data_IF_571278093508
#
_entry.id   IF_571278093508
#
_cell.length_a   1.000
_cell.length_b   1.000
_cell.length_c   1.000
_cell.angle_alpha   90.00
_cell.angle_beta   90.00
_cell.angle_gamma   90.00
#
_symmetry.space_group_name_H-M   'P 1'
#
loop_
_entity.id
_entity.type
_entity.pdbx_description
1 polymer ?
#
# COMPACT_ATOMS: atom_id res chain seq x y z
N UNK A 1 -28.47 -13.10 -6.90
CA UNK A 1 -28.35 -13.24 -8.65
C UNK A 1 -27.23 -14.13 -8.84
N UNK A 2 -27.55 -15.17 -9.75
CA UNK A 2 -26.69 -16.38 -9.95
C UNK A 2 -25.66 -16.08 -10.73
N UNK A 3 -24.20 -16.75 -10.08
CA UNK A 3 -23.16 -16.46 -10.60
C UNK A 3 -22.98 -16.32 -11.76
N UNK A 4 -22.44 -16.03 -13.13
CA UNK A 4 -22.21 -15.78 -14.54
C UNK A 4 -21.27 -17.19 -13.91
N UNK A 5 -21.05 -17.69 -15.28
CA UNK A 5 -19.96 -19.02 -15.52
C UNK A 5 -19.05 -18.78 -16.64
N UNK A 6 -18.93 -17.79 -17.48
CA UNK A 6 -18.20 -17.11 -18.59
C UNK A 6 -17.83 -15.36 -18.38
N UNK A 7 -16.62 -14.64 -18.42
CA UNK A 7 -17.07 -13.35 -18.91
C UNK A 7 -15.07 -12.98 -19.67
N UNK A 8 -15.05 -11.87 -19.89
CA UNK A 8 -13.75 -11.56 -20.50
C UNK A 8 -12.54 -11.62 -19.44
N UNK A 9 -13.07 -11.34 -18.24
CA UNK A 9 -12.05 -11.12 -17.21
C UNK A 9 -12.25 -10.97 -15.46
N UNK A 10 -12.03 -12.11 -14.78
CA UNK A 10 -12.04 -12.27 -13.63
C UNK A 10 -10.86 -11.68 -12.85
N UNK A 11 -11.42 -10.68 -12.05
CA UNK A 11 -10.89 -10.21 -10.76
C UNK A 11 -10.79 -10.38 -9.55
N UNK A 12 -9.96 -11.23 -9.14
CA UNK A 12 -10.09 -12.00 -7.77
C UNK A 12 -9.44 -10.42 -6.55
N UNK A 13 -10.50 -10.40 -5.30
CA UNK A 13 -10.48 -9.31 -4.64
C UNK A 13 -10.83 -7.79 -4.65
N UNK A 14 -12.11 -7.47 -4.47
CA UNK A 14 -12.13 -6.17 -4.46
C UNK A 14 -11.54 -4.92 -3.11
N UNK A 15 -10.37 -4.92 -3.01
CA UNK A 15 -9.40 -4.12 -2.49
C UNK A 15 -8.92 -2.80 -3.23
N UNK A 16 -8.77 -1.89 -3.48
CA UNK A 16 -8.06 -0.80 -4.25
C UNK A 16 -7.33 -1.40 -5.51
N UNK A 17 -6.33 -2.25 -5.48
CA UNK A 17 -6.10 -2.64 -6.97
C UNK A 17 -7.07 -3.56 -7.51
N UNK A 18 -7.63 -4.18 -7.17
CA UNK A 18 -8.70 -4.77 -7.79
C UNK A 18 -9.91 -4.22 -8.24
N UNK A 19 -10.15 -2.93 -7.39
CA UNK A 19 -11.99 -2.30 -7.74
C UNK A 19 -11.14 -1.16 -8.87
N UNK A 20 -9.80 -0.78 -9.24
CA UNK A 20 -8.71 -0.36 -10.03
C UNK A 20 -8.78 -0.97 -11.42
N UNK A 21 -8.52 -2.32 -11.09
CA UNK A 21 -8.37 -3.00 -12.52
C UNK A 21 -10.01 -3.09 -13.02
N UNK A 22 -10.58 -3.47 -12.34
CA UNK A 22 -12.12 -4.41 -12.82
C UNK A 22 -12.84 -3.05 -13.15
N UNK A 23 -13.25 -1.65 -12.42
CA UNK A 23 -13.57 -0.50 -13.46
C UNK A 23 -13.05 -0.27 -14.66
N UNK A 24 -11.62 -0.40 -14.74
CA UNK A 24 -10.86 0.44 -15.91
C UNK A 24 -11.20 -0.89 -17.37
N UNK A 25 -11.20 -1.96 -17.11
CA UNK A 25 -11.88 -3.09 -17.90
C UNK A 25 -13.06 -2.74 -18.22
N UNK A 26 -14.15 -2.42 -17.69
CA UNK A 26 -15.70 -2.43 -17.54
C UNK A 26 -15.90 -1.24 -18.13
N UNK A 27 -15.28 0.08 -17.75
CA UNK A 27 -14.99 1.27 -18.91
C UNK A 27 -14.76 1.46 -20.04
N UNK A 28 -14.07 -0.05 -20.17
CA UNK A 28 -13.31 0.07 -21.92
C UNK A 28 -14.68 -1.07 -22.96
N UNK A 29 -15.88 -1.54 -22.21
CA UNK A 29 -16.30 -2.53 -22.71
C UNK A 29 -16.28 -3.98 -22.24
N UNK A 30 -15.41 -4.59 -21.47
CA UNK A 30 -15.63 -5.80 -21.54
C UNK A 30 -15.99 -6.25 -20.24
N UNK A 31 -16.95 -7.49 -20.27
CA UNK A 31 -17.58 -8.38 -19.60
C UNK A 31 -17.07 -8.78 -17.88
N UNK A 32 -16.67 -8.22 -17.13
CA UNK A 32 -16.23 -8.24 -15.55
C UNK A 32 -16.52 -8.94 -14.64
N UNK A 33 -16.22 -9.94 -14.03
CA UNK A 33 -16.67 -10.73 -12.71
C UNK A 33 -15.20 -10.45 -11.48
N UNK A 34 -15.93 -9.39 -10.53
CA UNK A 34 -15.24 -9.31 -9.21
C UNK A 34 -15.53 -10.52 -8.16
N UNK A 35 -14.46 -11.08 -7.73
CA UNK A 35 -14.99 -11.90 -6.68
C UNK A 35 -14.16 -11.56 -5.35
N UNK A 36 -15.08 -11.57 -4.30
CA UNK A 36 -14.34 -10.68 -3.25
C UNK A 36 -15.03 -11.68 -1.99
N UNK A 37 -14.17 -12.12 -0.96
CA UNK A 37 -13.58 -13.07 0.02
C UNK A 37 -14.90 -12.70 1.41
N UNK A 38 -14.66 -11.66 1.69
CA UNK A 38 -15.15 -11.12 2.87
C UNK A 38 -16.60 -9.83 2.28
N UNK A 39 -17.09 -9.37 3.16
CA UNK A 39 -18.19 -8.62 3.19
C UNK A 39 -17.69 -7.34 3.37
N UNK A 40 -17.64 -6.28 2.51
CA UNK A 40 -17.78 -4.95 3.07
C UNK A 40 -18.43 -3.97 3.87
N UNK A 41 -18.65 -2.89 4.94
CA UNK A 41 -16.90 -2.60 4.74
C UNK A 41 -16.45 -4.09 6.01
N UNK A 42 -14.92 -3.96 5.22
CA UNK A 42 -14.43 -4.69 5.91
C UNK A 42 -12.80 -3.95 6.58
N UNK A 43 -12.48 -5.02 7.61
CA UNK A 43 -11.20 -4.14 7.83
C UNK A 43 -9.73 -4.43 7.45
N UNK A 44 -8.99 -3.16 7.20
CA UNK A 44 -7.87 -3.25 6.54
C UNK A 44 -6.58 -2.04 7.33
N UNK A 45 -5.48 -2.40 7.31
CA UNK A 45 -4.49 -1.72 7.07
C UNK A 45 -3.74 -1.27 6.09
N UNK A 46 -3.38 0.20 5.72
CA UNK A 46 -2.58 1.06 5.24
C UNK A 46 -3.58 2.49 4.57
N UNK A 47 -3.87 3.20 6.69
CA UNK A 47 -4.80 4.07 6.33
C UNK A 47 -4.17 5.21 5.70
N UNK A 48 -2.76 5.77 5.38
CA UNK A 48 -2.14 7.19 5.07
C UNK A 48 -1.98 6.94 3.35
N UNK A 49 -2.40 7.91 2.98
CA UNK A 49 -2.56 7.70 1.53
C UNK A 49 -1.87 8.83 1.32
N UNK A 50 -1.21 8.36 -0.18
CA UNK A 50 -0.07 10.01 -0.70
C UNK A 50 -1.07 10.18 -1.71
N UNK A 51 -0.91 11.57 -2.27
CA UNK A 51 -1.93 12.38 -3.00
C UNK A 51 -2.15 11.59 -4.64
N UNK A 52 -0.91 11.20 -4.68
CA UNK A 52 -0.77 10.02 -6.21
C UNK A 52 -2.24 8.89 -6.36
N UNK A 53 -3.18 8.55 -4.61
CA UNK A 53 -4.37 7.98 -5.46
C UNK A 53 -5.03 8.42 -6.16
N UNK A 54 -5.64 9.98 -6.09
CA UNK A 54 -6.38 11.31 -6.84
C UNK A 54 -6.25 10.08 -8.20
N UNK A 55 -5.21 10.88 -8.85
CA UNK A 55 -5.05 9.57 -10.34
C UNK A 55 -6.43 8.55 -10.45
N UNK A 56 -6.03 7.95 -9.15
CA UNK A 56 -6.74 6.53 -9.99
C UNK A 56 -8.15 6.38 -9.85
N UNK A 57 -8.65 7.62 -8.64
CA UNK A 57 -9.59 7.61 -8.03
C UNK A 57 -10.23 8.58 -8.70
N UNK A 58 -10.07 9.53 -9.40
CA UNK A 58 -10.34 10.31 -10.92
C UNK A 58 -10.82 9.60 -12.09
N UNK A 59 -9.87 8.11 -12.03
CA UNK A 59 -9.99 7.94 -14.01
C UNK A 59 -11.21 6.24 -13.50
N UNK A 60 -11.33 6.05 -12.02
CA UNK A 60 -12.60 5.22 -12.02
C UNK A 60 -13.95 6.04 -11.60
N UNK A 61 -14.05 7.48 -11.57
CA UNK A 61 -15.04 8.17 -10.71
C UNK A 61 -15.40 8.45 -9.67
N UNK A 62 -14.46 7.76 -8.87
CA UNK A 62 -15.14 7.20 -7.46
C UNK A 62 -14.75 8.83 -6.41
N UNK A 63 -13.78 10.11 -7.60
CA UNK A 63 -13.66 11.23 -6.42
C UNK A 63 -14.22 11.75 -5.62
N UNK A 64 -15.73 11.58 -6.53
CA UNK A 64 -16.61 12.69 -5.65
C UNK A 64 -17.65 12.13 -4.26
N UNK A 65 -17.55 10.96 -4.31
CA UNK A 65 -17.50 10.26 -3.03
C UNK A 65 -16.42 9.60 -2.04
N UNK A 66 -15.58 9.76 -2.24
CA UNK A 66 -14.16 9.97 -1.14
C UNK A 66 -14.51 11.53 -0.80
N UNK A 67 -14.32 12.52 -1.55
CA UNK A 67 -14.48 13.97 -0.73
C UNK A 67 -15.79 13.64 0.08
N UNK A 68 -16.87 13.44 -0.18
CA UNK A 68 -18.06 13.44 0.79
C UNK A 68 -17.52 12.85 1.67
N UNK A 69 -16.68 12.00 1.87
CA UNK A 69 -16.91 10.85 2.68
C UNK A 69 -16.13 11.56 3.76
N UNK A 70 -15.36 12.73 3.69
CA UNK A 70 -14.57 13.65 4.46
C UNK A 70 -13.43 13.24 5.37
N UNK A 71 -12.44 12.17 5.10
CA UNK A 71 -11.52 11.89 5.80
C UNK A 71 -10.48 13.34 5.65
N UNK A 72 -9.75 12.30 6.67
CA UNK A 72 -9.03 13.53 7.34
C UNK A 72 -7.68 13.99 6.89
N UNK A 73 -7.13 15.16 5.63
CA UNK A 73 -6.57 16.00 5.02
C UNK A 73 -5.55 15.50 5.31
N UNK A 74 -4.35 15.02 4.35
CA UNK A 74 -2.81 14.69 5.11
C UNK A 74 -1.93 15.63 4.20
N UNK A 75 -1.19 16.38 4.64
CA UNK A 75 -0.57 17.65 4.18
C UNK A 75 0.90 17.35 3.30
N UNK A 76 1.26 15.86 4.63
CA UNK A 76 2.35 15.56 4.31
C UNK A 76 3.24 14.41 5.29
N UNK A 77 4.17 14.23 5.87
CA UNK A 77 5.10 13.44 6.78
C UNK A 77 5.97 13.79 7.29
N UNK A 78 6.27 13.53 8.80
CA UNK A 78 7.37 13.62 9.41
C UNK A 78 7.81 12.50 9.60
N UNK A 79 8.94 12.58 10.29
CA UNK A 79 9.84 11.18 10.43
C UNK A 79 10.91 11.83 11.45
N UNK A 80 10.69 11.36 12.60
CA UNK A 80 11.74 11.62 13.76
C UNK A 80 12.89 10.54 13.89
N UNK A 81 14.05 10.83 13.13
CA UNK A 81 15.34 9.85 12.48
C UNK A 81 16.40 10.47 13.15
N UNK A 82 17.28 9.59 14.01
CA UNK A 82 19.04 9.92 14.31
C UNK A 82 18.59 11.08 15.25
N UNK A 83 17.89 11.44 15.79
CA UNK A 83 17.69 12.63 16.67
C UNK A 83 17.08 13.80 15.80
N UNK A 84 16.69 14.33 14.41
CA UNK A 84 16.34 14.52 13.81
C UNK A 84 14.96 14.75 13.47
N UNK A 85 13.57 15.58 13.11
CA UNK A 85 12.19 15.89 12.87
C UNK A 85 12.63 16.27 11.18
N UNK A 86 12.71 15.17 10.76
CA UNK A 86 12.38 15.50 9.22
C UNK A 86 11.44 15.75 8.59
N UNK A 87 10.99 16.76 7.49
CA UNK A 87 9.69 17.22 6.98
C UNK A 87 9.57 16.81 5.48
N UNK A 88 8.25 16.26 5.26
CA UNK A 88 7.86 16.42 3.60
C UNK A 88 6.50 16.88 3.52
N UNK A 89 6.40 17.74 2.53
CA UNK A 89 5.02 18.86 2.14
C UNK A 89 4.89 18.20 1.00
N UNK A 90 3.66 17.86 0.78
CA UNK A 90 3.11 17.21 -0.59
C UNK A 90 3.11 18.40 -1.65
N UNK A 91 2.60 19.99 -1.50
CA UNK A 91 2.65 21.22 -1.55
C UNK A 91 4.07 21.91 -2.55
N UNK A 92 4.99 21.12 -1.71
CA UNK A 92 6.44 21.59 -2.08
C UNK A 92 6.95 20.85 -3.43
N UNK A 93 6.12 19.65 -4.27
CA UNK A 93 6.14 18.63 -5.04
C UNK A 93 4.93 18.99 -6.23
N UNK A 94 4.38 20.27 -5.83
CA UNK A 94 3.46 20.34 -6.64
C UNK A 94 1.95 19.78 -6.91
N UNK A 95 1.76 18.97 -5.55
CA UNK A 95 0.75 18.64 -5.10
C UNK A 95 -0.77 19.69 -5.11
N UNK A 96 -1.73 19.83 -5.73
CA UNK A 96 -2.73 20.23 -5.58
C UNK A 96 -3.29 19.81 -4.48
N UNK A 97 -3.55 18.42 -4.30
CA UNK A 97 -4.52 18.16 -3.64
C UNK A 97 -3.86 17.32 -2.53
N UNK A 98 -4.04 17.02 -0.66
CA UNK A 98 -3.64 16.47 -0.27
C UNK A 98 -3.55 14.89 -0.17
N UNK A 99 -2.86 14.57 0.54
CA UNK A 99 -3.07 13.03 0.69
C UNK A 99 -3.82 12.94 1.85
N UNK A 100 -4.49 11.52 1.90
CA UNK A 100 -5.43 10.88 3.01
C UNK A 100 -5.27 10.08 3.98
N UNK A 101 -5.76 10.41 5.50
CA UNK A 101 -5.81 9.14 6.51
C UNK A 101 -7.10 8.84 6.16
N UNK A 102 -7.12 7.61 6.19
CA UNK A 102 -8.80 6.95 5.65
C UNK A 102 -9.18 6.00 6.48
N UNK A 103 -10.20 5.66 7.05
CA UNK A 103 -10.24 3.96 7.61
C UNK A 103 -10.69 3.42 6.10
N UNK A 104 -10.00 2.17 6.22
CA UNK A 104 -9.62 1.37 4.74
C UNK A 104 -10.97 0.80 4.61
N UNK A 105 -11.85 0.00 5.62
CA UNK A 105 -13.28 -0.21 5.79
C UNK A 105 -14.38 0.70 4.93
N UNK A 106 -14.33 2.53 4.72
CA UNK A 106 -15.16 2.96 4.29
C UNK A 106 -14.56 3.28 2.92
N UNK A 107 -13.23 3.58 2.99
CA UNK A 107 -12.48 3.64 1.65
C UNK A 107 -12.40 2.69 0.57
N UNK A 108 -12.56 1.54 0.92
CA UNK A 108 -12.33 0.50 -0.07
C UNK A 108 -14.03 -0.09 -0.19
N UNK A 109 -14.74 0.06 0.31
CA UNK A 109 -16.12 0.49 0.36
C UNK A 109 -16.81 0.69 -0.69
N UNK A 110 -15.89 2.67 -0.84
CA UNK A 110 -16.46 3.88 -1.63
C UNK A 110 -16.10 2.80 -3.26
N UNK A 111 -14.65 2.56 -3.18
CA UNK A 111 -13.85 2.06 -4.28
C UNK A 111 -15.04 0.53 -4.93
N UNK A 112 -15.45 0.00 -3.70
CA UNK A 112 -16.13 -1.41 -4.68
C UNK A 112 -17.27 -0.69 -4.51
N UNK A 113 -18.62 -0.10 -4.13
CA UNK A 113 -19.15 0.72 -4.99
C UNK A 113 -19.50 1.21 -6.10
N UNK A 114 -18.34 2.09 -6.58
CA UNK A 114 -18.11 2.93 -7.45
C UNK A 114 -17.81 1.67 -8.85
N UNK A 115 -17.09 0.76 -8.45
CA UNK A 115 -16.74 -0.50 -9.33
C UNK A 115 -18.09 -1.19 -9.56
N UNK A 116 -19.24 -1.02 -9.00
CA UNK A 116 -20.66 -1.89 -9.10
C UNK A 116 -21.25 -0.86 -10.00
N UNK A 117 -20.79 0.33 -9.55
CA UNK A 117 -21.84 1.26 -10.74
C UNK A 117 -20.57 1.56 -12.15
N UNK A 118 -19.65 1.19 -12.33
CA UNK A 118 -18.81 1.41 -13.68
C UNK A 118 -19.18 -0.13 -14.06
N UNK A 119 -20.26 -0.88 -13.86
CA UNK A 119 -20.77 -2.37 -14.35
C UNK A 119 -20.37 -3.49 -14.33
N UNK A 120 -19.31 -3.70 -13.15
CA UNK A 120 -18.98 -4.90 -12.93
C UNK A 120 -19.76 -5.90 -12.16
N UNK A 121 -19.75 -7.04 -12.36
CA UNK A 121 -20.25 -8.18 -11.54
C UNK A 121 -19.79 -8.15 -10.83
N UNK A 122 -20.06 -7.72 -9.19
CA UNK A 122 -19.08 -8.23 -8.05
C UNK A 122 -19.99 -8.68 -6.94
N UNK A 123 -19.38 -9.78 -6.55
CA UNK A 123 -19.82 -10.89 -5.87
C UNK A 123 -18.94 -11.07 -4.80
N UNK A 124 -19.63 -10.54 -3.67
CA UNK A 124 -18.84 -10.79 -1.97
C UNK A 124 -19.46 -11.83 -1.23
N UNK A 125 -18.58 -12.15 -0.48
CA UNK A 125 -18.71 -13.72 -0.01
C UNK A 125 -18.64 -14.77 -0.78
N UNK A 126 -17.21 -14.44 -1.54
CA UNK A 126 -17.65 -14.93 -2.87
C UNK A 126 -15.76 -15.46 -2.83
N UNK A 127 -14.99 -16.52 -2.46
CA UNK A 127 -13.64 -16.30 -2.41
C UNK A 127 -13.73 -17.45 -3.71
N UNK A 128 -12.20 -16.88 -4.66
CA UNK A 128 -11.85 -17.61 -5.64
C UNK A 128 -10.68 -18.57 -4.63
N UNK A 129 -10.51 -19.59 -5.49
CA UNK A 129 -9.98 -20.75 -4.38
C UNK A 129 -8.76 -21.52 -4.93
N UNK A 130 -9.11 -20.87 -6.25
CA UNK A 130 -7.62 -21.74 -7.60
C UNK A 130 -8.17 -21.64 -8.86
N UNK A 131 -7.40 -20.77 -9.60
CA UNK A 131 -6.92 -21.32 -10.92
C UNK A 131 -6.70 -22.06 -11.63
N UNK A 132 -7.50 -22.98 -12.42
CA UNK A 132 -7.47 -24.13 -12.52
C UNK A 132 -7.36 -23.89 -14.60
N UNK A 133 -6.82 -25.01 -15.40
CA UNK A 133 -7.05 -25.07 -17.20
C UNK A 133 -5.39 -24.63 -17.06
N UNK A 134 -5.93 -24.47 -18.86
CA UNK A 134 -4.43 -23.73 -19.46
C UNK A 134 -4.58 -22.35 -18.98
N UNK A 135 -3.43 -21.89 -18.27
CA UNK A 135 -3.34 -20.20 -17.76
C UNK A 135 -3.68 -19.34 -18.88
N UNK A 136 -3.83 -19.72 -20.63
CA UNK A 136 -3.74 -18.93 -21.22
C UNK A 136 -5.71 -18.97 -21.73
N UNK A 137 -6.34 -19.96 -21.33
CA UNK A 137 -7.81 -19.85 -20.88
C UNK A 137 -8.16 -20.07 -19.69
N UNK A 138 -7.84 -19.63 -18.57
CA UNK A 138 -8.07 -19.95 -17.05
C UNK A 138 -9.62 -19.86 -16.71
N UNK A 139 -9.88 -20.94 -15.58
CA UNK A 139 -11.06 -20.97 -15.04
C UNK A 139 -10.98 -21.01 -13.57
N UNK A 140 -11.45 -20.04 -13.13
CA UNK A 140 -11.74 -19.24 -11.64
C UNK A 140 -12.55 -20.08 -11.02
N UNK A 141 -11.75 -21.13 -9.85
CA UNK A 141 -12.85 -21.98 -8.86
C UNK A 141 -13.34 -20.90 -7.69
N UNK A 142 -14.73 -20.98 -7.66
CA UNK A 142 -14.60 -20.09 -6.06
C UNK A 142 -15.75 -21.35 -5.29
N UNK A 143 -16.11 -20.48 -4.07
CA UNK A 143 -16.97 -20.70 -3.21
C UNK A 143 -17.43 -19.76 -2.45
N UNK A 144 -18.77 -19.92 -2.49
CA UNK A 144 -19.58 -18.72 -1.52
C UNK A 144 -19.66 -19.01 -0.17
N UNK A 145 -19.80 -17.81 0.94
CA UNK A 145 -20.55 -18.53 2.42
C UNK A 145 -20.88 -19.82 2.32
N UNK A 146 -21.93 -20.10 1.98
CA UNK A 146 -22.78 -21.16 1.93
C UNK A 146 -21.84 -22.28 1.46
N UNK A 147 -21.40 -22.21 1.12
CA UNK A 147 -20.12 -23.55 0.87
C UNK A 147 -20.78 -24.09 -0.28
N UNK A 148 -21.28 -22.70 -1.25
CA UNK A 148 -21.88 -23.26 -2.94
C UNK A 148 -20.52 -22.94 -3.51
N UNK A 149 -20.22 -24.19 -4.37
CA UNK A 149 -19.11 -24.09 -5.07
C UNK A 149 -19.26 -24.16 -6.58
N UNK A 150 -18.30 -23.30 -7.53
CA UNK A 150 -18.73 -22.88 -9.02
C UNK A 150 -17.25 -22.53 -9.80
N UNK A 151 -17.35 -22.27 -11.21
CA UNK A 151 -16.30 -22.28 -11.46
C UNK A 151 -17.33 -20.69 -12.52
N UNK A 152 -16.08 -19.96 -13.13
CA UNK A 152 -16.30 -18.45 -14.38
C UNK A 152 -14.79 -19.23 -15.21
N UNK A 153 -15.07 -19.26 -15.99
CA UNK A 153 -14.57 -19.47 -17.73
C UNK A 153 -14.00 -18.20 -17.68
N UNK A 154 -12.49 -17.32 -18.18
CA UNK A 154 -12.37 -16.05 -18.57
C UNK A 154 -11.15 -16.24 -19.89
N UNK A 155 -11.46 -15.25 -20.24
CA UNK A 155 -9.84 -14.95 -21.02
C UNK A 155 -8.60 -14.50 -20.40
N UNK A 156 -8.86 -13.59 -19.15
CA UNK A 156 -8.37 -13.49 -18.43
C UNK A 156 -8.34 -12.78 -17.15
N UNK A 157 -7.46 -13.27 -15.99
CA UNK A 157 -7.75 -13.19 -14.89
C UNK A 157 -6.62 -12.05 -14.03
N UNK A 158 -7.12 -11.18 -13.42
CA UNK A 158 -6.18 -9.98 -11.85
C UNK A 158 -6.49 -10.67 -11.13
N UNK A 159 -5.33 -11.36 -10.54
CA UNK A 159 -5.38 -11.90 -9.05
C UNK A 159 -4.40 -10.44 -8.20
N UNK A 160 -5.87 -9.89 -7.22
CA UNK A 160 -5.21 -9.12 -6.71
C UNK A 160 -5.85 -8.75 -5.44
N UNK A 161 -5.86 -10.66 -4.73
CA UNK A 161 -6.69 -11.07 -3.58
C UNK A 161 -5.66 -10.78 -2.44
N UNK A 162 -4.49 -9.63 -2.53
CA UNK A 162 -3.99 -9.19 -1.49
C UNK A 162 -2.56 -10.14 -0.65
N UNK A 163 -2.83 -10.27 0.42
CA UNK A 163 -1.98 -11.34 1.41
C UNK A 163 -2.15 -12.50 1.38
N UNK A 164 -3.58 -13.08 0.72
CA UNK A 164 -3.85 -14.09 0.23
C UNK A 164 -2.90 -14.70 -1.03
N UNK A 165 -2.68 -13.74 -1.94
CA UNK A 165 -2.16 -14.09 -2.78
C UNK A 165 -2.22 -15.73 -3.46
N UNK A 166 -3.79 -15.69 -4.40
CA UNK A 166 -4.30 -16.88 -4.59
C UNK A 166 -3.60 -17.87 -5.26
N UNK A 167 -3.48 -16.74 -6.75
CA UNK A 167 -2.33 -17.81 -7.94
C UNK A 167 -1.49 -18.06 -7.34
N UNK A 168 -0.23 -16.34 -7.11
CA UNK A 168 1.06 -16.77 -6.51
C UNK A 168 1.15 -17.78 -5.50
N UNK A 169 0.69 -18.51 -4.53
CA UNK A 169 0.94 -19.37 -3.57
C UNK A 169 0.60 -20.33 -4.72
N UNK A 170 -0.64 -20.90 -5.25
CA UNK A 170 -0.87 -21.92 -5.92
C UNK A 170 0.42 -22.33 -7.05
N UNK A 171 0.45 -21.54 -7.66
CA UNK A 171 1.81 -21.25 -8.57
C UNK A 171 3.03 -21.58 -8.22
N UNK A 172 3.50 -21.59 -6.35
CA UNK A 172 4.59 -21.56 -6.05
C UNK A 172 5.32 -20.21 -5.74
N UNK A 173 5.42 -19.37 -6.62
CA UNK A 173 5.97 -18.33 -7.25
C UNK A 173 5.75 -16.43 -6.16
N UNK A 174 5.50 -17.08 -5.09
CA UNK A 174 5.81 -15.66 -3.90
C UNK A 174 7.39 -16.52 -3.13
N UNK A 175 7.46 -15.66 -3.46
CA UNK A 175 8.81 -15.36 -2.54
C UNK A 175 9.36 -14.34 -1.15
N UNK A 176 9.10 -14.92 -0.25
CA UNK A 176 9.64 -13.96 1.09
C UNK A 176 11.13 -13.09 1.11
N UNK A 177 11.08 -12.14 0.79
CA UNK A 177 12.43 -11.12 1.38
C UNK A 177 12.75 -11.35 2.21
N UNK A 178 14.29 -12.22 2.34
CA UNK A 178 15.58 -12.26 3.55
C UNK A 178 15.41 -11.40 3.96
N UNK A 179 15.71 -10.18 3.39
CA UNK A 179 16.57 -8.70 4.23
C UNK A 179 15.09 -7.59 4.90
N UNK A 180 14.00 -8.28 4.66
CA UNK A 180 13.00 -7.73 4.96
C UNK A 180 11.75 -8.67 5.72
N UNK A 181 12.32 -9.01 6.49
CA UNK A 181 11.15 -9.66 7.67
C UNK A 181 10.31 -9.53 9.07
N UNK A 182 9.79 -8.44 8.86
CA UNK A 182 9.07 -7.63 9.86
C UNK A 182 8.02 -8.14 10.18
N UNK A 183 7.93 -7.98 11.76
CA UNK A 183 6.53 -7.63 12.45
C UNK A 183 5.42 -6.70 12.91
N UNK A 184 4.28 -6.45 11.94
CA UNK A 184 4.10 -5.13 12.07
C UNK A 184 2.63 -5.31 13.29
N UNK A 185 2.49 -4.80 14.44
CA UNK A 185 1.66 -4.67 15.69
C UNK A 185 0.84 -3.54 15.23
N UNK A 186 -0.42 -3.58 15.67
CA UNK A 186 -0.79 -2.08 15.75
C UNK A 186 -2.56 -2.03 16.55
N UNK A 187 -2.83 -0.87 16.89
CA UNK A 187 -4.15 -0.48 17.43
C UNK A 187 -4.63 0.75 17.40
N UNK A 188 -5.94 0.98 17.96
CA UNK A 188 -6.50 2.29 17.87
C UNK A 188 -6.45 3.08 19.09
N UNK A 189 -6.47 4.17 18.95
CA UNK A 189 -6.54 5.29 20.46
C UNK A 189 -8.03 6.15 20.43
N UNK A 190 -8.29 6.41 21.13
CA UNK A 190 -9.00 7.51 21.30
C UNK A 190 -8.22 9.00 21.96
N UNK A 191 -7.96 9.87 21.74
CA UNK A 191 -7.69 11.21 22.02
C UNK A 191 -6.02 11.58 21.69
N UNK A 192 -5.37 12.03 22.58
CA UNK A 192 -4.04 12.40 22.49
C UNK A 192 -4.00 13.66 21.58
N UNK A 193 -2.87 13.63 21.02
CA UNK A 193 -2.41 14.93 20.34
C UNK A 193 -1.84 14.42 18.48
N UNK A 194 -1.65 15.58 18.01
CA UNK A 194 -0.52 15.30 16.51
C UNK A 194 -0.27 16.32 16.57
N UNK A 195 0.86 16.01 15.28
CA UNK A 195 1.56 17.87 14.52
C UNK A 195 0.79 17.70 12.83
N UNK A 196 1.12 19.03 12.84
CA UNK A 196 1.09 19.10 11.34
C UNK A 196 1.96 19.13 10.48
N UNK A 197 2.25 19.25 9.41
CA UNK A 197 3.21 19.25 8.10
C UNK A 197 4.14 20.05 8.34
N UNK A 198 4.14 21.26 9.12
CA UNK A 198 4.74 21.85 9.52
C UNK A 198 5.40 21.69 10.97
N UNK A 199 5.12 20.43 11.74
CA UNK A 199 5.99 20.50 13.05
C UNK A 199 4.88 20.95 14.51
N UNK A 200 3.84 21.34 14.21
CA UNK A 200 3.39 21.98 15.08
C UNK A 200 2.47 21.19 16.33
N UNK A 201 1.96 21.30 17.14
CA UNK A 201 1.68 20.36 18.14
C UNK A 201 -0.45 20.63 18.07
N UNK A 202 -1.32 20.07 17.96
CA UNK A 202 -2.51 20.27 18.09
C UNK A 202 -3.48 18.97 18.75
N UNK A 203 -4.26 19.32 20.32
CA UNK A 203 -4.88 18.36 20.31
C UNK A 203 -5.78 17.59 19.37
N UNK A 204 -6.30 16.25 19.12
CA UNK A 204 -7.18 15.55 18.37
C UNK A 204 -8.15 16.45 18.09
N UNK A 205 -8.95 16.78 18.99
CA UNK A 205 -10.28 17.69 18.60
C UNK A 205 -10.30 18.62 17.27
N UNK A 206 -9.07 19.03 17.12
CA UNK A 206 -9.16 20.31 15.91
C UNK A 206 -8.73 19.35 14.35
N UNK A 207 -8.13 18.41 14.56
CA UNK A 207 -7.79 17.25 12.75
C UNK A 207 -8.61 17.75 12.02
N UNK A 208 -10.08 18.37 12.22
CA UNK A 208 -10.46 18.35 10.99
C UNK A 208 -10.91 19.78 10.47
N UNK A 209 -10.08 20.65 11.34
CA UNK A 209 -9.65 22.35 11.22
C UNK A 209 -8.34 22.18 10.75
N UNK A 210 -7.29 21.91 11.35
CA UNK A 210 -6.20 21.68 11.02
C UNK A 210 -5.36 20.12 10.26
N UNK A 211 -4.77 19.86 9.25
CA UNK A 211 -4.69 18.62 8.75
C UNK A 211 -3.82 17.77 8.85
N UNK A 212 -3.53 17.09 9.67
CA UNK A 212 -2.06 16.05 10.33
C UNK A 212 -1.65 15.87 9.41
N UNK A 213 -0.34 15.65 10.15
CA UNK A 213 0.41 14.68 9.10
C UNK A 213 0.80 13.40 9.73
N UNK A 214 1.47 12.43 8.68
CA UNK A 214 1.84 11.06 9.33
C UNK A 214 3.01 11.38 9.83
N UNK A 215 3.35 10.59 11.24
CA UNK A 215 4.15 11.29 11.96
C UNK A 215 5.02 9.41 12.19
N UNK A 216 6.29 9.66 11.92
CA UNK A 216 7.08 8.18 12.18
C UNK A 216 8.15 8.34 12.77
N UNK A 217 8.43 7.52 13.64
CA UNK A 217 9.85 7.83 14.85
C UNK A 217 10.58 6.37 14.90
N UNK A 218 12.10 6.31 15.47
CA UNK A 218 12.47 5.24 15.99
C UNK A 218 11.77 5.05 17.38
N UNK A 219 11.77 3.47 17.73
CA UNK A 219 12.05 2.99 19.07
C UNK A 219 13.57 2.86 19.82
N UNK A 220 13.95 3.56 19.93
CA UNK A 220 15.18 3.14 20.50
C UNK A 220 15.69 2.07 19.43
N UNK A 221 16.61 1.03 19.67
CA UNK A 221 16.44 -0.28 18.85
C UNK A 221 15.51 -1.12 18.21
N UNK A 222 14.71 -0.75 18.25
CA UNK A 222 13.70 -1.60 18.51
C UNK A 222 13.02 -1.65 17.42
N UNK A 223 12.86 -1.08 16.54
CA UNK A 223 11.97 -0.45 14.82
C UNK A 223 11.51 0.48 15.10
N UNK A 224 10.16 1.01 14.28
CA UNK A 224 9.85 2.13 14.40
C UNK A 224 8.38 2.21 14.47
N UNK A 225 7.67 3.27 14.61
CA UNK A 225 6.11 3.77 15.33
C UNK A 225 5.53 4.50 13.86
N UNK A 226 4.10 4.41 13.50
CA UNK A 226 3.81 5.13 13.34
C UNK A 226 2.77 5.91 13.95
N UNK A 227 2.09 7.33 13.40
CA UNK A 227 1.08 8.08 14.43
C UNK A 227 0.26 7.99 13.02
N UNK A 228 -0.90 7.97 12.84
CA UNK A 228 -1.95 7.99 11.75
C UNK A 228 -3.25 8.66 12.33
N UNK A 229 -3.26 10.08 12.11
CA UNK A 229 -4.75 10.30 12.49
C UNK A 229 -6.24 9.86 11.67
N UNK A 230 -7.33 9.19 12.30
CA UNK A 230 -8.19 9.24 11.54
C UNK A 230 -9.50 9.91 11.98
N UNK A 231 -10.39 10.15 11.37
CA UNK A 231 -11.69 10.74 11.94
C UNK A 231 -11.89 10.70 13.32
N UNK A 232 -12.19 9.12 13.68
CA UNK A 232 -12.70 9.58 15.25
C UNK A 232 -12.01 8.72 16.04
N UNK A 233 -10.30 8.35 15.70
CA UNK A 233 -9.62 7.88 16.46
C UNK A 233 -8.15 7.50 15.81
N UNK A 234 -7.06 7.32 16.80
CA UNK A 234 -6.04 7.91 16.05
C UNK A 234 -5.26 5.93 15.97
N UNK A 235 -4.69 5.76 14.70
CA UNK A 235 -3.98 4.71 14.34
C UNK A 235 -2.55 4.75 14.74
N UNK A 236 -2.16 4.20 15.43
CA UNK A 236 -0.61 3.73 16.03
C UNK A 236 -0.48 1.85 15.84
N UNK A 237 0.89 1.96 15.25
CA UNK A 237 1.67 0.78 15.40
C UNK A 237 2.90 0.91 15.25
N UNK A 238 3.84 -0.48 15.46
CA UNK A 238 5.35 -0.38 15.41
C UNK A 238 5.44 -1.77 14.56
N UNK A 239 6.56 -1.49 14.08
CA UNK A 239 7.47 -2.25 13.23
C UNK A 239 8.90 -3.08 13.75
N UNK A 240 8.57 -4.09 13.77
CA UNK A 240 9.56 -4.98 14.42
C UNK A 240 10.66 -5.92 13.80
N UNK A 241 12.01 -5.20 13.60
CA UNK A 241 12.68 -6.42 12.94
C UNK A 241 12.67 -7.69 13.61
N UNK A 242 13.27 -8.89 12.96
CA UNK A 242 13.48 -10.51 13.46
C UNK A 242 13.99 -10.47 14.36
N UNK A 243 15.15 -9.97 14.65
CA UNK A 243 16.32 -9.99 15.52
C UNK A 243 15.81 -9.36 16.91
N UNK A 244 14.67 -8.37 17.26
CA UNK A 244 14.08 -7.78 18.25
C UNK A 244 12.80 -8.83 18.84
N UNK A 245 12.35 -9.49 17.60
CA UNK A 245 10.88 -10.31 18.11
C UNK A 245 11.18 -11.08 19.36
N UNK A 246 12.27 -11.90 19.04
CA UNK A 246 12.35 -13.00 20.80
C UNK A 246 12.57 -11.94 21.51
N UNK A 247 13.18 -10.39 22.16
CA UNK A 247 13.28 -9.79 22.88
C UNK A 247 11.98 -9.00 23.32
N UNK A 248 11.17 -9.02 22.14
CA UNK A 248 9.95 -8.73 22.64
C UNK A 248 8.80 -9.92 23.45
N UNK A 249 9.16 -11.15 23.07
CA UNK A 249 8.48 -12.34 23.32
C UNK A 249 8.84 -12.35 25.19
N UNK A 250 10.15 -12.12 25.49
CA UNK A 250 10.79 -12.52 26.36
C UNK A 250 10.51 -11.97 27.02
N UNK A 251 9.84 -10.38 26.83
CA UNK A 251 9.19 -9.55 28.32
C UNK A 251 8.11 -10.28 28.86
N UNK A 252 8.15 -10.57 29.97
CA UNK A 252 6.82 -10.83 30.90
C UNK A 252 5.77 -9.84 31.11
N UNK A 253 4.78 -10.27 30.08
CA UNK A 253 3.50 -9.09 30.19
C UNK A 253 2.81 -9.93 29.07
N UNK A 254 1.44 -9.06 29.04
CA UNK A 254 0.57 -9.25 27.86
C UNK A 254 0.99 -8.56 26.50
N UNK A 255 0.57 -8.83 25.45
CA UNK A 255 0.54 -8.34 23.86
C UNK A 255 0.66 -7.02 24.10
N UNK A 256 -0.80 -6.51 24.68
CA UNK A 256 -1.28 -5.28 24.36
C UNK A 256 -0.03 -4.33 25.35
N UNK A 257 0.01 -5.17 26.64
CA UNK A 257 0.42 -4.09 27.36
C UNK A 257 2.31 -4.00 26.94
N UNK A 258 2.86 -4.58 26.28
CA UNK A 258 4.39 -4.91 25.75
C UNK A 258 4.22 -3.76 24.49
N UNK A 259 2.84 -3.79 23.68
CA UNK A 259 2.77 -3.07 22.56
C UNK A 259 2.19 -1.49 22.97
N UNK A 260 2.46 -1.40 24.14
CA UNK A 260 1.55 0.26 24.87
C UNK A 260 3.02 0.78 25.57
N UNK A 261 3.78 -0.20 25.75
CA UNK A 261 5.01 0.49 26.88
C UNK A 261 6.13 0.71 25.46
N UNK A 262 6.04 -0.14 24.12
CA UNK A 262 6.92 0.47 23.12
C UNK A 262 6.41 1.37 22.57
N UNK A 263 4.96 2.17 22.60
CA UNK A 263 4.44 3.43 21.56
C UNK A 263 4.74 4.40 22.85
N UNK A 264 4.70 4.21 24.32
CA UNK A 264 4.88 5.01 25.53
C UNK A 264 6.46 5.68 25.35
N UNK A 265 7.44 4.30 24.92
CA UNK A 265 8.79 4.52 24.78
C UNK A 265 9.19 5.22 23.70
N UNK A 266 8.28 5.68 22.57
CA UNK A 266 8.96 6.18 21.60
C UNK A 266 9.25 7.60 21.64
N UNK A 267 10.21 8.46 21.32
CA UNK A 267 10.30 9.94 21.40
C UNK A 267 9.28 11.01 20.96
N UNK A 268 8.97 10.27 20.37
CA UNK A 268 7.48 11.69 19.15
C UNK A 268 6.17 10.93 19.89
N UNK A 269 6.11 9.85 19.45
CA UNK A 269 4.76 9.19 19.24
C UNK A 269 4.36 8.66 20.56
N UNK A 270 5.10 8.50 21.90
CA UNK A 270 4.67 8.43 22.79
C UNK A 270 3.87 9.37 23.40
N UNK A 271 5.08 11.01 23.19
CA UNK A 271 4.46 12.03 23.67
C UNK A 271 3.33 12.59 23.14
N UNK A 272 2.81 12.27 21.96
CA UNK A 272 1.63 12.13 21.58
C UNK A 272 0.57 12.23 22.04
N UNK A 273 1.00 10.73 22.49
CA UNK A 273 0.01 9.62 22.83
C UNK A 273 -0.37 9.50 24.36
N UNK A 274 0.13 10.68 24.86
CA UNK A 274 0.13 10.48 26.25
C UNK A 274 -1.25 11.29 27.26
N UNK A 275 -2.23 10.65 27.53
CA UNK A 275 -3.54 10.29 28.32
C UNK A 275 -4.56 9.95 27.13
N UNK A 276 -3.72 9.75 25.88
CA UNK A 276 -4.97 8.96 25.14
C UNK A 276 -5.23 7.21 25.53
N UNK A 277 -6.16 6.90 25.37
CA UNK A 277 -7.28 6.18 25.88
C UNK A 277 -6.73 4.96 24.44
N UNK A 278 -6.53 3.93 24.38
CA UNK A 278 -5.74 2.37 24.42
C UNK A 278 -7.53 1.64 23.99
N UNK A 279 -8.12 1.55 22.94
CA UNK A 279 -9.49 0.79 22.02
C UNK A 279 -9.56 -0.62 22.59
N UNK A 280 -8.24 -1.13 23.02
CA UNK A 280 -8.13 -2.90 23.93
C UNK A 280 -7.91 -3.80 22.96
N UNK A 281 -8.38 -3.53 21.18
CA UNK A 281 -7.65 -3.93 20.60
C UNK A 281 -6.73 -4.37 19.62
N UNK A 282 -5.69 -5.08 19.48
CA UNK A 282 -4.72 -5.08 18.45
C UNK A 282 -4.56 -6.16 17.52
N UNK A 283 -4.11 -5.79 16.89
CA UNK A 283 -3.63 -6.33 15.16
C UNK A 283 -2.68 -7.00 15.11
N UNK A 284 -2.38 -8.09 13.82
CA UNK A 284 -1.08 -8.00 14.17
C UNK A 284 -0.88 -8.81 12.49
N UNK A 285 0.35 -8.51 11.85
CA UNK A 285 1.28 -8.81 10.28
C UNK A 285 2.54 -9.36 10.77
N UNK A 286 2.41 -10.51 10.13
CA UNK A 286 4.00 -11.03 10.17
C UNK A 286 4.12 -11.69 8.52
N UNK A 287 6.17 -11.12 8.32
CA UNK A 287 6.09 -11.66 7.44
C UNK A 287 5.74 -11.75 5.62
N UNK A 288 5.18 -9.75 5.88
CA UNK A 288 4.79 -9.51 5.17
C UNK A 288 5.39 -9.10 3.85
N UNK A 289 6.63 -9.03 3.80
CA UNK A 289 7.76 -8.62 2.36
C UNK A 289 8.03 -9.64 1.52
N UNK A 290 7.06 -9.54 0.51
CA UNK A 290 7.57 -11.00 -0.20
C UNK A 290 7.80 -10.09 -1.68
N UNK A 291 8.43 -10.80 -2.86
CA UNK A 291 8.34 -10.46 -4.36
C UNK A 291 7.82 -11.67 -5.02
N UNK A 292 7.28 -11.16 -6.12
CA UNK A 292 7.09 -12.44 -7.25
C UNK A 292 8.30 -12.74 -7.53
N UNK A 293 8.42 -14.34 -8.08
CA UNK A 293 9.20 -14.37 -9.49
C UNK A 293 8.39 -13.97 -10.66
N UNK A 294 7.19 -13.97 -11.10
CA UNK A 294 6.47 -13.53 -12.44
C UNK A 294 5.48 -12.63 -11.65
N UNK A 295 5.39 -11.73 -12.61
CA UNK A 295 4.21 -10.76 -12.26
C UNK A 295 3.40 -11.00 -13.25
N UNK A 296 3.40 -11.74 -14.08
CA UNK A 296 2.34 -12.60 -15.09
C UNK A 296 2.30 -14.21 -15.44
N UNK A 297 1.73 -15.19 -15.62
CA UNK A 297 1.61 -16.19 -15.95
C UNK A 297 0.56 -16.53 -16.66
N UNK A 298 0.83 -16.78 -18.53
CA UNK A 298 -0.34 -16.94 -19.18
C UNK A 298 -1.21 -15.54 -19.57
N UNK A 299 -2.46 -16.10 -19.06
CA UNK A 299 -3.34 -14.69 -18.94
C UNK A 299 -3.94 -14.26 -17.79
N UNK A 300 -2.95 -14.89 -16.64
CA UNK A 300 -3.23 -14.12 -15.31
C UNK A 300 -2.10 -13.56 -14.98
N UNK A 301 -2.50 -12.39 -14.00
CA UNK A 301 -1.63 -11.43 -13.70
C UNK A 301 -1.91 -10.88 -12.26
N UNK A 302 -0.77 -10.23 -11.52
CA UNK A 302 -0.68 -10.41 -10.21
C UNK A 302 -0.46 -9.28 -10.02
N UNK A 303 -1.22 -8.32 -9.18
CA UNK A 303 -1.73 -6.75 -8.96
C UNK A 303 -1.47 -6.82 -7.77
N UNK A 304 -1.19 -5.75 -6.76
CA UNK A 304 -1.14 -5.08 -5.34
C UNK A 304 -0.29 -6.01 -4.38
N UNK A 305 -0.59 -6.08 -3.23
CA UNK A 305 -0.07 -6.97 -2.34
C UNK A 305 -0.54 -8.66 -2.81
N UNK A 306 -1.37 -9.43 -3.66
CA UNK A 306 -1.26 -10.46 -4.54
C UNK A 306 0.25 -10.83 -5.39
N UNK A 307 0.82 -9.54 -5.90
CA UNK A 307 2.04 -10.02 -6.74
C UNK A 307 3.24 -10.06 -5.34
N UNK A 308 3.53 -8.54 -5.11
CA UNK A 308 4.61 -8.19 -3.75
C UNK A 308 4.08 -6.96 -2.89
N UNK A 309 4.84 -7.04 -1.99
CA UNK A 309 4.88 -6.12 -1.05
C UNK A 309 6.09 -5.72 -0.23
N UNK A 310 6.30 -4.63 0.22
CA UNK A 310 7.87 -4.25 1.10
C UNK A 310 7.69 -3.43 2.01
N UNK A 311 7.28 -2.41 2.23
CA UNK A 311 7.37 -1.76 3.60
C UNK A 311 5.93 -0.76 3.58
N UNK A 312 5.89 -0.43 4.79
CA UNK A 312 4.46 0.05 4.74
C UNK A 312 4.86 1.71 4.93
N UNK A 313 6.65 2.08 5.51
CA UNK A 313 6.89 2.97 5.79
C UNK A 313 6.69 4.44 5.25
N UNK A 314 6.42 4.29 3.73
CA UNK A 314 6.08 5.58 3.04
C UNK A 314 5.18 5.73 2.55
N UNK A 315 3.75 5.11 3.38
CA UNK A 315 2.21 5.03 2.60
C UNK A 315 1.93 5.15 1.29
N UNK A 316 2.94 4.53 0.65
CA UNK A 316 2.82 4.32 -1.05
C UNK A 316 2.14 2.68 -1.23
N UNK A 317 2.08 1.88 -0.47
CA UNK A 317 1.61 0.37 -0.71
C UNK A 317 -0.02 0.31 -1.56
N UNK A 318 -1.02 1.08 -1.19
CA UNK A 318 -2.42 0.93 -2.04
C UNK A 318 -2.13 2.06 -3.33
N UNK A 319 -1.47 3.09 -3.27
CA UNK A 319 -1.46 3.81 -4.55
C UNK A 319 -0.64 2.76 -5.65
N UNK A 320 0.27 1.99 -5.14
CA UNK A 320 1.26 1.12 -6.00
C UNK A 320 0.73 -0.32 -6.12
N UNK A 321 -0.60 -0.39 -5.42
CA UNK A 321 -1.88 -1.31 -6.06
C UNK A 321 -2.86 -1.47 -7.09
N UNK A 322 -3.02 0.17 -7.10
CA UNK A 322 -4.07 0.89 -7.61
C UNK A 322 -3.02 1.09 -8.93
N UNK A 323 -2.02 1.49 -8.85
CA UNK A 323 -1.00 1.51 -10.53
C UNK A 323 -0.58 0.08 -10.81
N UNK A 324 -0.68 -0.95 -9.81
CA UNK A 324 -0.99 -2.30 -10.44
C UNK A 324 -2.03 -2.65 -11.78
N UNK A 325 -2.95 -2.51 -10.62
CA UNK A 325 -4.18 -2.63 -11.49
C UNK A 325 -4.72 -1.92 -12.62
N UNK A 326 -4.08 -0.50 -12.54
CA UNK A 326 -4.20 -0.06 -13.89
C UNK A 326 -3.48 -0.90 -15.08
N UNK A 327 -2.35 -0.73 -14.41
CA UNK A 327 -1.54 -1.30 -15.48
C UNK A 327 -1.72 -2.79 -16.29
N UNK A 328 -2.46 -3.46 -15.13
CA UNK A 328 -2.88 -4.51 -15.74
C UNK A 328 -4.04 -4.48 -16.37
N UNK A 329 -5.21 -3.80 -15.96
CA UNK A 329 -5.88 -3.41 -17.08
C UNK A 329 -5.57 -3.06 -18.65
N UNK A 330 -4.47 -2.05 -18.08
CA UNK A 330 -4.27 -1.54 -19.41
C UNK A 330 -3.60 -3.02 -20.36
N UNK A 331 -3.03 -3.67 -19.89
CA UNK A 331 -2.27 -4.39 -21.01
C UNK A 331 -3.22 -5.88 -21.38
N UNK A 332 -4.29 -6.00 -20.27
CA UNK A 332 -5.35 -6.92 -20.66
C UNK A 332 -6.57 -5.81 -22.14
N UNK A 333 -6.87 -5.01 -21.59
CA UNK A 333 -7.87 -4.37 -22.77
C UNK A 333 -6.80 -3.84 -23.98
N UNK A 334 -5.52 -3.81 -24.44
CA UNK A 334 -4.84 -3.99 -25.54
C UNK A 334 -4.72 -5.31 -25.87
N UNK A 335 -4.58 -6.36 -24.98
CA UNK A 335 -4.42 -7.39 -25.29
C UNK A 335 -5.90 -8.46 -26.09
N UNK A 336 -6.77 -7.94 -25.73
CA UNK A 336 -8.16 -8.25 -25.72
C UNK A 336 -7.98 -7.89 -27.42
N UNK A 337 -7.89 -6.61 -27.67
CA UNK A 337 -8.34 -5.99 -29.06
C UNK A 337 -7.17 -6.37 -29.59
N UNK A 338 -5.69 -6.70 -29.56
CA UNK A 338 -5.04 -7.14 -30.54
C UNK A 338 -4.43 -8.07 -29.76
N UNK A 339 -4.74 -9.39 -30.06
CA UNK A 339 -4.14 -10.96 -29.48
C UNK A 339 -2.89 -11.03 -29.98
N UNK A 340 -2.43 -10.66 -31.56
CA UNK A 340 -1.24 -10.63 -31.91
C UNK A 340 0.26 -10.20 -31.07
N UNK A 341 -0.56 -9.19 -30.33
CA UNK A 341 0.30 -8.41 -29.17
C UNK A 341 0.72 -8.85 -27.96
N UNK A 342 -0.22 -9.94 -27.57
CA UNK A 342 -0.59 -10.29 -26.30
C UNK A 342 0.80 -10.59 -25.28
N UNK A 343 1.52 -10.98 -25.79
CA UNK A 343 2.98 -11.70 -25.19
C UNK A 343 3.76 -10.28 -25.04
N UNK A 344 4.14 -9.36 -26.42
CA UNK A 344 4.53 -7.98 -25.44
C UNK A 344 4.04 -7.02 -24.71
N UNK A 345 2.67 -6.91 -25.06
CA UNK A 345 2.20 -6.26 -23.77
C UNK A 345 2.25 -7.02 -22.31
N UNK A 346 1.77 -8.41 -21.93
CA UNK A 346 1.95 -9.10 -20.73
C UNK A 346 3.41 -8.72 -20.51
N UNK A 347 4.61 -8.33 -21.39
CA UNK A 347 6.26 -8.46 -21.06
C UNK A 347 6.81 -6.81 -20.82
N UNK A 348 5.40 -5.74 -21.53
CA UNK A 348 5.31 -4.52 -21.05
C UNK A 348 4.76 -3.82 -19.51
N UNK A 349 3.77 -5.16 -18.98
CA UNK A 349 3.43 -4.90 -17.71
C UNK A 349 4.54 -5.66 -17.18
N UNK A 350 4.97 -6.89 -17.22
CA UNK A 350 6.05 -6.95 -15.94
C UNK A 350 7.13 -6.21 -16.05
N UNK A 351 7.52 -5.60 -16.92
CA UNK A 351 8.78 -4.72 -17.04
C UNK A 351 8.30 -3.36 -16.39
N UNK A 352 6.66 -2.83 -16.78
CA UNK A 352 6.40 -1.52 -15.72
C UNK A 352 6.27 -1.87 -14.58
N UNK A 353 5.97 -2.95 -14.11
CA UNK A 353 5.08 -2.79 -12.98
C UNK A 353 6.61 -3.56 -11.94
N UNK A 354 7.24 -4.06 -12.86
CA UNK A 354 8.60 -4.88 -11.95
C UNK A 354 9.81 -3.57 -11.71
N UNK A 355 9.75 -2.98 -12.24
CA UNK A 355 11.09 -1.50 -12.17
C UNK A 355 10.29 -1.02 -11.18
N UNK A 356 8.97 -0.96 -11.12
CA UNK A 356 8.76 0.16 -9.64
C UNK A 356 8.86 -0.70 -8.55
N UNK A 357 8.42 -2.22 -8.40
CA UNK A 357 8.84 -3.03 -7.42
C UNK A 357 10.49 -2.70 -7.04
N UNK A 358 10.95 -3.04 -7.96
CA UNK A 358 12.73 -2.87 -7.68
C UNK A 358 13.06 -1.69 -6.97
N UNK A 359 12.59 -0.54 -7.57
CA UNK A 359 12.47 1.05 -6.72
C UNK A 359 12.13 0.62 -5.11
N UNK A 360 10.93 0.20 -5.11
CA UNK A 360 10.52 0.44 -3.78
C UNK A 360 11.02 -0.90 -2.42
N UNK A 361 11.82 -1.81 -3.65
CA UNK A 361 12.49 -2.38 -2.36
C UNK A 361 13.78 -2.45 -2.63
N UNK A 362 14.51 -1.35 -3.52
CA UNK A 362 15.28 -0.63 -2.93
C UNK A 362 15.44 0.27 -1.93
N UNK A 363 14.54 1.37 -1.91
CA UNK A 363 14.26 2.04 -0.89
C UNK A 363 13.75 1.28 0.50
N UNK A 364 13.60 -0.02 0.79
CA UNK A 364 13.57 -0.57 2.17
C UNK A 364 14.80 -1.48 2.51
N UNK A 365 15.93 -1.62 1.62
CA UNK A 365 16.64 -2.11 1.82
C UNK A 365 17.98 -1.52 2.70
N UNK A 366 18.38 -2.63 3.88
CA UNK A 366 19.58 -2.15 3.95
C UNK A 366 20.90 -1.95 3.82
N UNK A 367 21.51 -0.82 3.93
CA UNK A 367 23.07 -0.35 3.13
C UNK A 367 23.53 -0.93 2.43
N UNK A 368 23.99 -2.07 3.22
CA UNK A 368 24.78 -3.37 2.53
C UNK A 368 24.35 -4.79 1.78
N UNK A 369 23.06 -4.54 1.09
CA UNK A 369 22.45 -5.44 0.47
C UNK A 369 22.57 -5.76 -0.51
N UNK A 370 23.12 -7.24 -1.23
CA UNK A 370 23.43 -7.71 -2.23
C UNK A 370 22.31 -7.05 -3.76
N UNK A 371 22.93 -6.38 -4.53
CA UNK A 371 23.02 -6.04 -5.33
C UNK A 371 21.72 -4.90 -5.86
N UNK A 372 22.15 -3.76 -4.33
CA UNK A 372 21.85 -2.78 -4.93
C UNK A 372 22.29 -1.85 -6.44
N UNK A 373 23.30 -1.89 -6.75
CA UNK A 373 23.78 -1.51 -8.17
C UNK A 373 22.52 -1.68 -9.21
N UNK A 374 22.29 -2.97 -9.30
CA UNK A 374 21.12 -3.95 -10.01
C UNK A 374 20.09 -3.25 -9.86
N UNK A 375 19.47 -3.23 -8.71
CA UNK A 375 18.06 -2.02 -8.41
C UNK A 375 18.60 -0.62 -8.70
N UNK A 376 19.20 0.02 -8.23
CA UNK A 376 19.93 1.58 -8.87
C UNK A 376 20.02 1.62 -10.32
N UNK A 377 20.11 0.49 -11.36
CA UNK A 377 19.91 0.58 -12.98
C UNK A 377 18.33 0.63 -13.07
N UNK A 378 17.55 -0.69 -12.64
CA UNK A 378 16.27 -0.44 -12.96
C UNK A 378 15.49 0.44 -12.51
N UNK A 379 15.56 1.19 -11.08
CA UNK A 379 15.58 2.12 -10.70
C UNK A 379 16.13 4.02 -11.62
N UNK A 380 16.69 3.94 -11.93
CA UNK A 380 17.23 4.99 -13.25
C UNK A 380 15.77 4.70 -14.60
N UNK A 381 15.24 3.82 -14.88
CA UNK A 381 14.31 3.53 -15.91
C UNK A 381 12.99 4.58 -15.42
N UNK A 382 12.66 3.53 -14.18
CA UNK A 382 11.01 4.18 -13.35
C UNK A 382 11.36 5.99 -13.11
N UNK A 383 12.12 6.62 -13.06
CA UNK A 383 12.62 7.70 -12.42
C UNK A 383 12.45 8.38 -13.54
N UNK A 384 13.42 8.05 -15.09
CA UNK A 384 13.36 8.97 -16.39
C UNK A 384 11.62 8.98 -16.90
N UNK A 385 10.58 7.99 -16.19
CA UNK A 385 9.49 7.89 -17.09
C UNK A 385 8.31 8.52 -16.04
N UNK A 386 8.67 9.30 -15.17
CA UNK A 386 8.19 9.99 -14.22
C UNK A 386 8.42 11.52 -14.13
N UNK A 387 7.17 11.76 -13.49
CA UNK A 387 7.82 13.72 -13.71
C UNK A 387 8.64 14.83 -12.53
N UNK A 388 9.67 15.12 -12.87
CA UNK A 388 11.09 15.60 -12.16
C UNK A 388 10.47 15.71 -10.57
N UNK A 389 9.21 16.05 -10.06
CA UNK A 389 8.64 16.33 -9.27
C UNK A 389 8.19 15.19 -8.04
N UNK A 390 7.72 14.07 -9.21
CA UNK A 390 7.44 13.02 -8.51
C UNK A 390 8.60 12.43 -8.28
N UNK A 391 9.77 12.24 -9.08
CA UNK A 391 10.91 11.87 -8.69
C UNK A 391 11.71 12.14 -7.59
N UNK A 392 11.51 13.48 -7.05
CA UNK A 392 11.80 13.99 -6.12
C UNK A 392 11.40 13.59 -4.66
N UNK A 393 10.12 13.71 -4.93
CA UNK A 393 8.95 12.74 -3.72
C UNK A 393 9.45 11.65 -3.45
N UNK A 394 9.52 10.74 -4.40
CA UNK A 394 10.02 9.39 -4.21
C UNK A 394 11.35 9.05 -3.43
N UNK A 395 12.57 9.64 -4.41
CA UNK A 395 13.60 10.05 -3.34
C UNK A 395 14.01 10.26 -2.25
N UNK A 396 13.13 11.39 -1.86
CA UNK A 396 12.67 12.27 -0.29
C UNK A 396 12.21 11.08 0.41
N UNK A 397 11.18 10.39 -0.03
CA UNK A 397 10.44 9.59 0.90
C UNK A 397 11.26 8.00 0.95
N UNK A 398 12.05 7.84 -0.10
CA UNK A 398 12.87 6.85 0.09
C UNK A 398 14.54 6.90 1.42
N UNK A 399 14.36 8.57 1.15
CA UNK A 399 16.56 9.27 2.72
C UNK A 399 15.43 9.08 3.44
N UNK A 400 14.37 9.24 3.25
CA UNK A 400 13.57 9.75 5.23
C UNK A 400 14.07 9.11 6.42
N UNK A 401 13.91 7.60 5.48
CA UNK A 401 14.18 6.37 6.48
C UNK A 401 15.47 5.78 6.47
N UNK A 402 16.15 6.49 5.77
CA UNK A 402 17.51 5.25 5.18
C UNK A 402 18.96 6.34 5.88
N UNK A 403 19.51 5.70 6.24
CA UNK A 403 21.58 5.84 6.66
C UNK A 403 22.18 5.49 5.12
N UNK A 404 21.44 5.14 3.84
CA UNK A 404 22.12 5.02 3.06
C UNK A 404 23.05 6.07 1.97
N UNK A 405 24.21 5.36 1.97
CA UNK A 405 25.24 5.75 1.34
C UNK A 405 25.06 6.11 -0.20
N UNK A 406 24.44 4.75 -0.42
CA UNK A 406 24.64 4.20 -2.19
C UNK A 406 23.00 5.41 -2.60
N UNK A 407 22.41 6.20 -1.60
CA UNK A 407 21.65 7.42 -2.27
C UNK A 407 22.43 8.54 -3.03
N UNK A 408 23.74 8.43 -2.07
CA UNK A 408 24.12 9.77 -2.91
C UNK A 408 24.35 9.39 -4.24
N UNK A 409 25.13 8.04 -4.30
CA UNK A 409 25.20 7.41 -5.63
C UNK A 409 23.53 7.95 -6.47
N UNK A 410 22.71 7.66 -6.34
CA UNK A 410 21.42 7.47 -6.76
C UNK A 410 20.97 9.19 -7.36
N UNK A 411 21.20 10.00 -6.42
CA UNK A 411 20.68 11.49 -6.48
C UNK A 411 21.92 11.85 -7.66
N UNK A 412 23.17 11.48 -7.63
CA UNK A 412 24.46 11.56 -8.55
C UNK A 412 23.53 11.14 -9.85
N UNK A 413 23.23 10.25 -10.39
CA UNK A 413 22.87 9.50 -11.33
C UNK A 413 21.77 9.88 -12.22
N UNK A 414 21.19 10.26 -11.14
CA UNK A 414 19.68 11.25 -11.72
C UNK A 414 20.08 12.88 -12.06
N UNK A 415 21.23 12.94 -11.72
CA UNK A 415 21.51 14.54 -11.92
C UNK A 415 20.62 15.46 -10.47
N UNK A 416 20.58 14.69 -9.73
CA UNK A 416 19.80 15.60 -8.60
C UNK A 416 21.12 15.86 -7.68
N UNK A 417 20.27 17.42 -6.94
CA UNK A 417 21.62 17.97 -6.04
C UNK A 417 21.58 16.86 -5.02
N UNK A 418 23.40 16.85 -4.82
CA UNK A 418 23.59 16.05 -3.75
C UNK A 418 22.92 16.31 -2.73
N UNK A 419 22.85 17.49 -2.25
CA UNK A 419 21.77 17.65 -1.48
C UNK A 419 20.49 18.38 -1.33
N UNK A 420 19.58 16.90 -1.72
CA UNK A 420 18.23 17.05 -0.88
C UNK A 420 18.44 16.85 0.39
N UNK A 421 18.83 18.16 0.91
CA UNK A 421 18.54 18.66 2.52
C UNK A 421 17.30 18.20 2.69
N UNK A 422 17.05 17.07 3.77
CA UNK A 422 15.88 17.39 4.62
C UNK A 422 15.29 19.01 5.28
N UNK A 423 14.20 19.16 4.91
CA UNK A 423 14.19 20.24 5.63
C UNK A 423 13.69 19.69 7.52
N UNK A 424 14.90 19.65 8.05
CA UNK A 424 14.67 19.60 9.88
C UNK A 424 13.49 20.45 10.29
N UNK A 425 12.52 19.94 11.04
CA UNK A 425 12.02 21.34 11.65
C UNK A 425 12.50 20.79 13.49
N UNK A 426 12.04 21.90 14.46
CA UNK A 426 12.58 21.70 15.80
C UNK A 426 11.84 20.61 15.90
N UNK A 427 12.08 20.07 17.23
CA UNK A 427 11.20 18.93 18.00
C UNK A 427 10.10 19.51 18.57
N UNK A 428 9.16 19.76 18.84
CA UNK A 428 8.52 20.02 19.62
C UNK A 428 8.31 19.63 20.82
N UNK A 429 8.00 20.51 21.93
CA UNK A 429 7.42 20.16 23.18
C UNK A 429 6.41 20.06 23.45
N UNK A 430 6.00 18.65 23.65
CA UNK A 430 4.86 18.04 23.46
C UNK A 430 4.64 18.22 25.09
N UNK A 431 3.20 19.24 25.51
CA UNK A 431 2.99 19.59 27.05
C UNK A 431 1.81 17.95 27.59
#
# INVERSE_FOLDING_TARGET
MAIVNQCDVVVIGGGPSGCVAASRLAQEGFSVVLLESAKHPRPNVGESLIPQFWRYTDLIGATAAIEAARFIPKGGGLALWEGQLRQLKFSEFGYTRPGLHVERDDFDLILLNQTRSNGVQVYEETAATRVDGDLEAPVVKYRTKDNEVGEIRASYVVDASGQAAVLAKQLGIREFDPDIRFMSLWGYYEGGRYLTAEGDVHPFSRRREIGPATVVSTIGDWGWVWHIVLRDKVSVGIVLPPEKLQAFKAVKDTPEAKFQGLVAGSAIVGDLMRGARFQGEMFGLRDYAYKPVKLAVGNCYLAGDAAAFVDPINSAGVVFGMFAGFAAAWSIAASLRHPARREDLRNRYCKLYGDRLALFRLLGLPEDAEGIDRAIDNAAHVVSMTSQNEQRLMLLQATMNSRKKGIAAVLERFGLPRHIAWRTVPIPQIP
#
